data_IF_582346608554
#
_entry.id   IF_582346608554
#
_cell.length_a   1.000
_cell.length_b   1.000
_cell.length_c   1.000
_cell.angle_alpha   90.00
_cell.angle_beta   90.00
_cell.angle_gamma   90.00
#
_symmetry.space_group_name_H-M   'P 1'
#
loop_
_entity.id
_entity.type
_entity.pdbx_description
1 polymer ?
#
# COMPACT_ATOMS: atom_id res chain seq x y z
N UNK A 1 -49.17 13.66 -15.66
CA UNK A 1 -48.41 14.60 -16.41
C UNK A 1 -46.71 14.22 -16.78
N UNK A 2 -46.36 14.60 -17.53
CA UNK A 2 -44.69 13.77 -18.11
C UNK A 2 -43.97 14.93 -17.64
N UNK A 3 -42.44 14.41 -17.39
CA UNK A 3 -41.46 15.05 -17.19
C UNK A 3 -39.98 13.72 -16.88
N UNK A 4 -39.65 13.45 -18.21
CA UNK A 4 -38.53 12.11 -18.36
C UNK A 4 -37.00 13.91 -18.52
N UNK A 5 -36.12 14.06 -16.68
CA UNK A 5 -35.02 14.67 -17.61
C UNK A 5 -33.88 13.81 -18.29
N UNK A 6 -33.41 13.66 -19.62
CA UNK A 6 -32.38 13.51 -19.90
C UNK A 6 -31.40 14.56 -20.17
N UNK A 7 -29.81 13.46 -19.80
CA UNK A 7 -28.48 13.78 -20.37
C UNK A 7 -28.18 15.42 -20.12
N UNK A 8 -27.46 15.71 -19.49
CA UNK A 8 -26.49 16.91 -19.83
C UNK A 8 -25.28 16.86 -20.20
N UNK A 9 -24.94 16.07 -21.27
CA UNK A 9 -23.58 15.12 -21.61
C UNK A 9 -23.38 15.74 -23.24
N UNK A 10 -24.28 15.75 -23.97
CA UNK A 10 -24.03 16.31 -25.15
C UNK A 10 -23.43 17.48 -25.80
N UNK A 11 -23.65 18.48 -25.27
CA UNK A 11 -23.38 19.89 -25.66
C UNK A 11 -21.73 19.93 -25.53
N UNK A 12 -20.93 19.30 -24.59
CA UNK A 12 -19.40 20.06 -24.35
C UNK A 12 -18.71 19.49 -25.90
N UNK A 13 -19.37 18.51 -26.91
CA UNK A 13 -18.77 17.43 -27.62
C UNK A 13 -18.39 18.25 -28.89
N UNK A 14 -19.66 19.59 -29.04
CA UNK A 14 -20.03 20.14 -30.16
C UNK A 14 -19.35 21.29 -30.62
N UNK A 15 -18.55 21.85 -29.58
CA UNK A 15 -18.06 22.91 -28.82
C UNK A 15 -16.55 23.10 -29.21
N UNK A 16 -15.77 22.13 -29.11
CA UNK A 16 -14.28 22.15 -29.14
C UNK A 16 -13.33 20.81 -30.05
N UNK A 17 -15.00 19.96 -31.25
CA UNK A 17 -14.34 19.36 -32.42
C UNK A 17 -14.23 19.89 -33.44
N UNK A 18 -13.40 20.39 -33.78
CA UNK A 18 -12.72 20.75 -35.62
C UNK A 18 -11.71 21.19 -35.86
N UNK A 19 -10.57 20.35 -36.40
CA UNK A 19 -10.27 21.24 -38.03
C UNK A 19 -8.28 20.49 -37.51
N UNK A 20 -7.83 19.39 -37.86
CA UNK A 20 -6.47 18.72 -38.51
C UNK A 20 -5.99 17.94 -39.04
N UNK A 21 -6.23 18.13 -40.71
CA UNK A 21 -5.61 17.37 -42.03
C UNK A 21 -4.24 16.71 -41.78
N UNK A 22 -4.38 16.27 -41.69
CA UNK A 22 -2.40 15.55 -42.14
C UNK A 22 -2.77 14.22 -42.56
N UNK A 23 -2.43 13.86 -43.62
CA UNK A 23 -2.23 13.11 -44.46
C UNK A 23 -0.96 12.02 -43.73
N UNK A 24 -0.73 10.38 -43.81
CA UNK A 24 0.11 9.70 -43.77
C UNK A 24 -0.51 8.08 -43.76
N UNK A 25 -0.51 7.36 -44.72
CA UNK A 25 -1.06 6.08 -44.70
C UNK A 25 0.12 5.06 -43.98
N UNK A 26 -0.25 4.09 -43.53
CA UNK A 26 0.63 2.98 -42.94
C UNK A 26 -0.13 1.99 -42.44
N UNK A 27 -0.36 0.77 -42.98
CA UNK A 27 -1.26 -0.58 -42.65
C UNK A 27 0.24 -0.89 -41.50
N UNK A 28 -0.35 -1.02 -40.32
CA UNK A 28 0.01 -2.21 -39.23
C UNK A 28 -1.01 -2.46 -38.17
N UNK A 29 -1.08 -4.04 -38.33
CA UNK A 29 -2.55 -4.36 -37.10
C UNK A 29 -1.48 -3.98 -35.33
N UNK A 30 -2.52 -3.54 -34.62
CA UNK A 30 -2.38 -3.45 -33.34
C UNK A 30 -2.65 -4.91 -32.69
N UNK A 31 -1.63 -5.58 -31.99
CA UNK A 31 -1.41 -6.57 -31.37
C UNK A 31 -1.47 -5.80 -29.79
N UNK A 32 -2.32 -6.01 -29.09
CA UNK A 32 -2.04 -5.75 -27.57
C UNK A 32 -1.21 -6.48 -26.84
N UNK A 33 0.07 -6.35 -26.70
CA UNK A 33 0.97 -7.01 -25.69
C UNK A 33 0.89 -6.08 -24.98
N UNK A 34 1.26 -6.10 -24.03
CA UNK A 34 1.76 -5.12 -22.99
C UNK A 34 3.00 -5.99 -22.60
N UNK A 35 4.15 -5.25 -23.15
CA UNK A 35 5.30 -5.73 -23.13
C UNK A 35 6.00 -5.33 -21.72
N UNK A 36 7.34 -5.34 -21.04
CA UNK A 36 7.56 -5.35 -19.50
C UNK A 36 8.10 -3.61 -20.01
N UNK A 37 7.72 -3.08 -18.76
CA UNK A 37 8.25 -1.51 -19.07
C UNK A 37 9.70 -1.09 -19.12
N UNK A 38 9.82 -0.13 -20.32
CA UNK A 38 10.51 0.23 -21.21
C UNK A 38 11.68 0.99 -20.51
N UNK A 39 12.81 -0.04 -20.27
CA UNK A 39 13.66 0.66 -19.40
C UNK A 39 14.15 1.41 -20.60
N UNK A 40 14.23 3.09 -19.85
CA UNK A 40 14.88 4.36 -20.10
C UNK A 40 16.29 4.35 -20.70
N UNK A 41 16.45 3.51 -21.84
CA UNK A 41 17.79 3.30 -22.12
C UNK A 41 18.59 5.19 -22.51
N UNK A 42 18.14 6.10 -22.09
CA UNK A 42 18.88 7.18 -21.69
C UNK A 42 19.25 7.04 -19.60
N UNK A 43 19.63 6.31 -18.93
CA UNK A 43 19.79 6.38 -17.86
C UNK A 43 21.23 5.53 -18.24
N UNK A 44 22.02 6.31 -16.78
CA UNK A 44 23.44 6.00 -17.13
C UNK A 44 23.27 4.37 -16.91
N UNK A 45 24.48 3.63 -17.15
CA UNK A 45 24.97 2.55 -17.18
C UNK A 45 24.82 2.40 -15.33
N UNK A 46 24.10 1.61 -14.11
CA UNK A 46 24.41 1.53 -12.87
C UNK A 46 26.00 1.16 -12.53
N UNK A 47 26.98 1.89 -12.50
CA UNK A 47 28.18 1.86 -12.23
C UNK A 47 28.21 1.34 -10.61
N UNK A 48 29.10 0.58 -10.12
CA UNK A 48 29.48 0.16 -8.80
C UNK A 48 28.98 1.06 -7.28
N UNK A 49 28.65 0.36 -6.62
CA UNK A 49 28.46 1.17 -5.27
C UNK A 49 29.22 2.24 -4.66
N UNK A 50 28.46 3.70 -4.96
CA UNK A 50 29.66 4.28 -4.46
C UNK A 50 29.28 4.89 -2.86
N UNK A 51 30.12 5.78 -2.53
CA UNK A 51 30.44 6.68 -0.94
C UNK A 51 29.57 8.02 -1.47
N UNK A 52 28.93 7.40 -0.12
CA UNK A 52 27.71 8.85 0.33
C UNK A 52 28.82 10.33 0.20
N UNK A 53 29.59 9.70 0.35
CA UNK A 53 30.12 11.58 -0.07
C UNK A 53 30.42 11.64 -1.32
N UNK A 54 29.91 11.11 -2.55
CA UNK A 54 29.94 11.17 -3.68
C UNK A 54 28.90 11.94 -3.92
N UNK A 55 27.43 11.01 -3.43
CA UNK A 55 25.81 11.52 -3.08
C UNK A 55 26.46 13.07 -2.81
N UNK A 56 26.68 13.54 -1.61
CA UNK A 56 26.78 14.86 -0.70
C UNK A 56 27.35 15.69 -2.09
N UNK A 57 28.79 15.62 -2.86
CA UNK A 57 29.46 16.22 -3.38
C UNK A 57 28.30 16.60 -5.01
N UNK A 58 27.96 15.67 -5.44
CA UNK A 58 27.23 15.21 -6.92
C UNK A 58 26.11 16.54 -6.50
N UNK A 59 25.49 16.19 -5.14
CA UNK A 59 24.04 17.36 -4.95
C UNK A 59 24.85 18.53 -4.73
N UNK A 60 25.56 19.13 -3.98
CA UNK A 60 26.64 20.39 -4.43
C UNK A 60 27.01 20.43 -5.95
N UNK A 61 27.58 19.82 -6.49
CA UNK A 61 27.86 20.32 -7.74
C UNK A 61 26.86 20.34 -8.60
N UNK A 62 25.55 19.37 -8.37
CA UNK A 62 24.48 20.43 -9.61
C UNK A 62 23.54 21.10 -9.33
N UNK A 63 23.91 21.92 -7.84
CA UNK A 63 23.30 23.03 -7.50
C UNK A 63 23.19 24.06 -8.37
N UNK A 64 22.33 25.06 -8.71
CA UNK A 64 22.09 25.85 -9.60
C UNK A 64 21.85 25.37 -10.97
N UNK A 65 21.99 24.02 -11.55
CA UNK A 65 22.18 23.62 -12.33
C UNK A 65 20.56 23.32 -13.23
N UNK A 66 20.64 22.51 -14.41
CA UNK A 66 19.07 22.85 -15.61
C UNK A 66 18.71 20.98 -14.49
N UNK A 67 17.21 21.02 -14.43
CA UNK A 67 17.18 19.82 -13.85
C UNK A 67 17.52 18.78 -14.36
N UNK A 68 17.76 18.21 -15.42
CA UNK A 68 18.10 17.04 -15.98
C UNK A 68 19.81 16.52 -15.51
N UNK A 69 20.58 17.33 -14.90
CA UNK A 69 21.64 17.31 -13.85
C UNK A 69 21.15 16.08 -12.96
N UNK A 70 20.03 15.85 -12.25
CA UNK A 70 19.63 15.38 -11.70
C UNK A 70 20.21 13.55 -11.97
N UNK A 71 19.95 13.37 -13.06
CA UNK A 71 20.36 12.20 -13.82
C UNK A 71 21.72 11.58 -13.36
N UNK A 72 22.70 12.11 -12.72
CA UNK A 72 23.83 12.49 -12.52
C UNK A 72 23.95 11.41 -10.55
N UNK A 73 22.10 11.39 -9.93
CA UNK A 73 22.17 10.58 -8.96
C UNK A 73 21.46 9.22 -9.31
N UNK A 74 21.71 8.79 -10.53
CA UNK A 74 21.14 7.62 -10.89
C UNK A 74 22.30 6.36 -10.10
N UNK A 75 21.45 5.58 -9.46
CA UNK A 75 22.69 4.39 -8.82
C UNK A 75 22.75 4.34 -7.40
N UNK A 76 23.84 3.75 -6.90
CA UNK A 76 23.87 3.24 -5.67
C UNK A 76 25.01 3.87 -4.61
N UNK A 77 24.44 4.15 -3.55
CA UNK A 77 25.50 4.84 -2.50
C UNK A 77 25.27 3.98 -0.93
N UNK A 78 26.64 3.44 -0.59
CA UNK A 78 26.52 3.11 1.09
C UNK A 78 26.52 4.34 1.71
N UNK A 79 25.92 4.40 3.12
CA UNK A 79 25.88 4.88 4.09
C UNK A 79 26.56 4.04 4.80
N UNK A 80 27.53 4.87 6.16
CA UNK A 80 28.00 4.18 7.28
C UNK A 80 27.66 4.47 8.53
N UNK A 81 26.56 4.93 8.87
CA UNK A 81 26.26 5.64 10.44
C UNK A 81 24.90 6.11 9.99
N UNK A 82 23.57 5.26 10.07
CA UNK A 82 23.98 3.88 10.00
C UNK A 82 23.97 3.43 8.64
N UNK A 83 24.77 2.07 8.83
CA UNK A 83 24.88 1.06 8.02
C UNK A 83 23.69 0.77 6.75
N UNK A 84 23.98 1.41 6.06
CA UNK A 84 22.58 0.83 4.66
C UNK A 84 22.83 1.16 3.21
N UNK A 85 22.34 0.87 2.21
CA UNK A 85 22.51 1.48 1.10
C UNK A 85 21.25 2.18 0.55
N UNK A 86 21.49 3.25 -0.21
CA UNK A 86 20.12 4.28 -0.86
C UNK A 86 20.62 3.78 -2.36
N UNK A 87 19.61 3.33 -2.68
CA UNK A 87 19.30 3.10 -4.25
C UNK A 87 18.34 4.35 -4.88
N UNK A 88 18.83 5.00 -6.05
CA UNK A 88 18.47 5.54 -6.74
C UNK A 88 17.82 5.00 -8.42
N UNK A 89 16.76 4.13 -8.56
CA UNK A 89 16.43 3.85 -9.63
C UNK A 89 15.85 4.16 -10.51
N UNK A 90 14.92 5.31 -10.10
CA UNK A 90 14.90 6.18 -11.31
C UNK A 90 14.32 7.73 -10.77
N UNK A 91 15.10 8.23 -11.86
CA UNK A 91 15.33 10.28 -11.47
C UNK A 91 13.99 10.57 -12.74
N UNK A 92 13.41 11.35 -12.07
CA UNK A 92 12.32 12.18 -12.40
C UNK A 92 12.45 12.96 -13.72
N UNK A 93 11.81 13.29 -14.96
CA UNK A 93 12.03 13.92 -15.93
C UNK A 93 12.23 15.52 -15.62
N UNK A 94 11.29 15.50 -14.84
CA UNK A 94 11.15 17.19 -14.41
C UNK A 94 10.14 17.23 -13.46
N UNK A 95 10.13 18.54 -12.36
CA UNK A 95 9.71 18.66 -11.06
C UNK A 95 8.45 18.20 -10.81
N UNK A 96 7.19 17.82 -12.11
CA UNK A 96 5.88 17.69 -12.57
C UNK A 96 5.68 16.28 -12.43
N UNK A 97 6.57 15.69 -13.03
CA UNK A 97 6.82 14.33 -13.18
C UNK A 97 6.58 13.72 -12.26
N UNK A 98 5.94 11.76 -12.34
CA UNK A 98 6.34 11.15 -11.13
C UNK A 98 7.31 11.23 -10.64
N UNK A 99 7.31 10.98 -9.06
CA UNK A 99 8.38 11.65 -8.36
C UNK A 99 9.36 10.32 -8.66
N UNK A 100 10.85 10.28 -8.53
CA UNK A 100 11.87 9.86 -8.33
C UNK A 100 11.77 8.53 -7.20
N UNK A 101 12.06 7.61 -7.91
CA UNK A 101 12.12 5.92 -7.15
C UNK A 101 13.15 5.55 -6.42
N UNK A 102 13.14 5.75 -4.82
CA UNK A 102 14.29 5.48 -3.81
C UNK A 102 13.98 3.93 -3.35
N UNK A 103 15.29 3.37 -2.72
CA UNK A 103 15.11 2.31 -1.79
C UNK A 103 16.48 2.77 -0.65
N UNK A 104 16.07 2.23 0.68
CA UNK A 104 16.85 2.22 1.23
C UNK A 104 17.05 0.47 1.80
N UNK A 105 18.12 0.18 1.62
CA UNK A 105 18.60 -1.10 1.76
C UNK A 105 19.52 -1.70 2.57
N UNK A 106 19.11 -2.03 3.93
CA UNK A 106 19.58 -2.28 5.13
C UNK A 106 20.39 -3.53 5.36
N UNK A 107 21.44 -4.11 5.38
CA UNK A 107 21.45 -5.51 5.87
C UNK A 107 20.76 -6.25 7.57
N UNK A 108 20.46 -7.45 7.29
CA UNK A 108 19.33 -7.71 8.20
C UNK A 108 20.03 -7.68 9.92
N UNK A 109 21.36 -7.92 9.53
CA UNK A 109 22.54 -8.15 10.77
C UNK A 109 22.51 -6.13 11.64
N UNK A 110 22.30 -5.58 10.83
CA UNK A 110 22.73 -3.82 10.99
C UNK A 110 21.55 -3.50 11.63
N UNK A 111 19.77 -3.89 11.33
CA UNK A 111 18.72 -3.99 11.78
C UNK A 111 18.87 -3.94 13.47
N UNK A 112 19.46 -4.98 13.76
CA UNK A 112 19.04 -5.20 15.03
C UNK A 112 17.88 -6.37 15.25
N UNK A 113 17.08 -6.35 14.73
CA UNK A 113 15.86 -7.16 14.66
C UNK A 113 16.17 -8.75 14.76
N UNK A 114 15.30 -9.25 15.99
CA UNK A 114 15.57 -10.54 16.46
C UNK A 114 15.04 -11.67 14.93
N UNK A 115 15.71 -12.64 14.85
CA UNK A 115 15.76 -13.51 14.03
C UNK A 115 14.30 -14.12 13.51
N UNK A 116 13.63 -14.13 14.71
CA UNK A 116 12.61 -14.92 15.08
C UNK A 116 11.20 -14.28 13.79
N UNK A 117 11.58 -12.29 13.72
CA UNK A 117 10.57 -12.37 12.70
C UNK A 117 10.93 -12.84 10.86
N UNK A 118 12.16 -13.73 11.09
CA UNK A 118 12.41 -14.44 9.68
C UNK A 118 11.53 -15.64 9.74
N UNK A 119 11.17 -16.40 10.42
CA UNK A 119 10.76 -17.99 11.13
C UNK A 119 9.70 -18.29 9.78
N UNK A 120 8.52 -17.27 9.36
CA UNK A 120 7.71 -17.23 8.87
C UNK A 120 7.25 -15.78 7.64
N UNK A 121 6.44 -16.82 6.47
CA UNK A 121 6.26 -15.81 5.59
C UNK A 121 5.20 -14.36 6.05
N UNK A 122 4.50 -15.43 7.28
CA UNK A 122 3.38 -14.50 7.70
C UNK A 122 3.99 -13.40 8.67
N UNK A 123 5.26 -13.58 9.41
CA UNK A 123 6.10 -12.94 10.36
C UNK A 123 6.63 -11.60 9.91
N UNK A 124 7.55 -12.72 8.33
CA UNK A 124 7.91 -11.00 7.23
C UNK A 124 7.16 -10.25 7.12
N UNK A 125 5.95 -11.15 6.86
CA UNK A 125 4.72 -9.81 6.12
C UNK A 125 4.15 -9.04 6.92
N UNK A 126 4.35 -9.38 8.39
CA UNK A 126 3.56 -8.13 9.47
C UNK A 126 4.60 -7.23 9.61
N UNK A 127 5.73 -7.97 9.81
CA UNK A 127 7.28 -7.07 10.20
C UNK A 127 7.35 -5.64 8.94
N UNK A 128 6.82 -6.16 7.59
CA UNK A 128 7.18 -5.32 6.28
C UNK A 128 6.47 -4.28 6.49
N UNK A 129 4.68 -4.52 6.87
CA UNK A 129 3.63 -4.17 6.96
C UNK A 129 3.79 -2.98 8.38
N UNK A 130 4.49 -3.12 9.19
CA UNK A 130 4.81 -2.01 10.69
C UNK A 130 5.90 -1.42 9.63
N UNK A 131 7.33 -1.66 10.41
CA UNK A 131 7.69 -1.27 8.92
C UNK A 131 8.26 0.51 8.18
N UNK A 132 6.63 -0.48 7.40
CA UNK A 132 5.98 1.01 5.99
C UNK A 132 5.32 1.54 6.87
N UNK A 133 4.31 1.53 7.82
CA UNK A 133 3.23 2.33 8.42
C UNK A 133 4.44 3.12 9.27
N UNK A 134 5.68 3.08 9.71
CA UNK A 134 6.20 3.55 10.82
C UNK A 134 6.92 4.73 10.05
N UNK A 135 7.37 4.40 8.86
CA UNK A 135 8.03 5.34 7.82
C UNK A 135 7.05 6.29 7.53
N UNK A 136 5.88 5.71 6.98
CA UNK A 136 4.52 6.86 6.71
C UNK A 136 4.28 7.58 8.01
N UNK A 137 4.30 7.26 9.12
CA UNK A 137 4.03 7.95 10.30
C UNK A 137 5.08 9.30 10.18
N UNK A 138 6.09 8.63 10.24
CA UNK A 138 7.23 9.94 10.06
C UNK A 138 7.69 10.91 8.93
N UNK A 139 7.00 10.52 7.96
CA UNK A 139 6.35 11.31 6.90
C UNK A 139 6.05 12.19 6.79
N UNK A 140 4.96 11.94 7.58
CA UNK A 140 3.59 12.34 7.72
C UNK A 140 3.93 13.76 9.09
N UNK A 141 4.44 12.99 9.92
CA UNK A 141 4.74 13.89 11.62
C UNK A 141 5.42 14.69 11.10
N UNK A 142 6.13 14.46 10.18
CA UNK A 142 7.87 15.47 9.92
C UNK A 142 7.26 16.13 8.94
N UNK A 143 6.40 16.19 8.30
CA UNK A 143 5.71 16.79 6.69
C UNK A 143 6.63 16.81 5.27
N UNK A 144 7.32 16.21 5.45
CA UNK A 144 8.43 15.25 4.60
C UNK A 144 7.22 15.12 3.41
N UNK A 145 6.02 14.96 3.41
CA UNK A 145 4.95 14.48 2.55
C UNK A 145 4.66 15.99 1.50
N UNK A 146 5.11 16.87 1.93
CA UNK A 146 4.64 18.50 1.55
C UNK A 146 5.47 19.33 1.36
N UNK A 147 6.07 19.55 -0.07
CA UNK A 147 6.96 20.27 -0.69
C UNK A 147 6.66 22.05 -0.02
N UNK A 148 7.83 23.07 -0.63
CA UNK A 148 8.13 24.09 0.01
C UNK A 148 6.25 25.21 -0.06
N UNK A 149 5.91 24.85 -1.20
CA UNK A 149 4.64 25.37 -1.31
C UNK A 149 3.39 24.50 -1.24
N UNK A 150 3.47 23.73 0.06
CA UNK A 150 2.00 22.75 0.00
C UNK A 150 0.94 23.58 0.44
N UNK A 151 1.04 24.73 0.73
CA UNK A 151 -0.34 25.67 1.02
C UNK A 151 -0.23 26.94 -0.07
N UNK A 152 -0.09 26.21 -1.13
CA UNK A 152 -0.62 27.20 -2.32
C UNK A 152 -0.66 28.55 -3.04
N UNK A 153 1.10 28.77 -2.77
CA UNK A 153 1.64 29.78 -3.07
C UNK A 153 2.89 29.65 -4.10
N UNK A 154 3.06 30.21 -4.92
CA UNK A 154 4.08 29.98 -5.97
C UNK A 154 3.36 30.01 -7.18
N UNK A 155 4.51 31.20 -8.63
CA UNK A 155 4.45 30.99 -9.79
C UNK A 155 4.76 29.78 -10.68
N UNK A 156 4.78 29.80 -11.76
CA UNK A 156 5.21 28.74 -12.47
C UNK A 156 6.83 28.34 -12.33
N UNK A 157 7.61 29.38 -12.14
CA UNK A 157 9.32 29.42 -11.47
C UNK A 157 9.64 29.20 -10.10
N UNK A 158 8.66 29.08 -9.21
CA UNK A 158 8.50 29.12 -7.90
C UNK A 158 9.12 27.45 -7.28
N UNK A 159 9.31 27.26 -6.07
CA UNK A 159 10.15 26.21 -5.83
C UNK A 159 9.32 25.11 -5.58
N UNK A 160 9.33 23.88 -6.21
CA UNK A 160 8.67 22.63 -6.31
C UNK A 160 9.34 21.42 -6.08
N UNK A 161 8.57 20.55 -5.75
CA UNK A 161 8.88 19.17 -5.01
C UNK A 161 9.38 19.28 -3.69
N UNK A 162 10.08 18.20 -3.50
CA UNK A 162 10.85 18.18 -2.10
C UNK A 162 10.19 17.00 -1.43
N UNK A 163 8.71 16.43 -1.91
CA UNK A 163 7.76 15.30 -0.91
C UNK A 163 8.47 13.60 -1.22
N UNK A 164 8.21 13.43 -0.25
CA UNK A 164 8.33 12.00 0.04
C UNK A 164 7.11 11.05 0.25
N UNK A 165 7.28 10.00 -0.40
CA UNK A 165 6.03 9.52 0.08
C UNK A 165 6.60 7.94 0.08
N UNK A 166 5.82 7.15 0.51
CA UNK A 166 5.47 5.84 0.50
C UNK A 166 4.19 5.27 0.56
N UNK A 167 4.00 3.63 -0.29
CA UNK A 167 2.93 3.32 -0.45
C UNK A 167 2.27 2.71 0.90
N UNK A 168 1.57 3.47 1.54
CA UNK A 168 1.15 3.28 3.11
C UNK A 168 -0.18 2.15 3.18
N UNK A 169 -0.32 1.96 3.82
CA UNK A 169 -0.89 0.73 4.12
C UNK A 169 -2.42 1.00 4.60
N UNK A 170 -3.19 0.57 3.64
CA UNK A 170 -4.62 0.68 4.53
C UNK A 170 -5.15 0.03 6.24
N UNK A 171 -6.08 -0.91 6.32
CA UNK A 171 -6.38 -1.46 7.48
C UNK A 171 -6.01 -3.10 7.65
N UNK A 172 -5.69 -3.27 5.81
CA UNK A 172 -5.22 -5.05 5.58
C UNK A 172 -3.32 -4.89 5.37
N UNK A 173 -3.62 -5.89 6.20
CA UNK A 173 -2.41 -6.18 5.88
C UNK A 173 -2.07 -7.33 5.34
N UNK A 174 -1.03 -6.80 3.92
CA UNK A 174 -0.48 -6.97 2.60
C UNK A 174 0.80 -7.63 2.34
N UNK A 175 1.36 -8.52 1.72
CA UNK A 175 2.10 -8.46 0.99
C UNK A 175 2.67 -7.50 0.14
N UNK A 176 3.46 -6.10 0.77
CA UNK A 176 3.38 -5.30 -0.21
C UNK A 176 5.48 -5.16 -0.83
N UNK A 177 5.61 -4.38 -2.07
CA UNK A 177 6.49 -3.86 -2.20
C UNK A 177 7.13 -3.05 -1.16
N UNK A 178 6.78 -1.95 -0.72
CA UNK A 178 6.98 -0.95 0.29
C UNK A 178 7.76 -1.39 0.85
N UNK A 179 7.82 -2.21 1.72
CA UNK A 179 8.83 -2.84 2.60
C UNK A 179 9.07 -4.45 1.96
N UNK A 180 10.27 -4.84 1.86
CA UNK A 180 10.73 -6.33 1.50
C UNK A 180 11.62 -6.60 2.41
N UNK A 181 11.87 -8.51 2.81
CA UNK A 181 12.76 -9.00 3.19
C UNK A 181 13.56 -9.64 1.82
N UNK A 182 15.11 -9.59 1.76
CA UNK A 182 15.76 -10.77 0.56
C UNK A 182 14.70 -11.94 0.87
N UNK A 183 15.10 -12.87 -0.22
CA UNK A 183 14.18 -14.13 -0.06
C UNK A 183 15.07 -15.02 1.14
N UNK A 184 16.47 -15.10 1.15
CA UNK A 184 17.33 -15.61 2.25
C UNK A 184 17.75 -14.52 3.71
N UNK A 185 16.62 -13.53 3.84
CA UNK A 185 16.38 -12.79 5.00
C UNK A 185 17.62 -12.43 5.27
N UNK A 186 18.98 -11.66 3.96
CA UNK A 186 19.77 -11.25 4.58
C UNK A 186 19.75 -9.71 4.68
N UNK A 187 18.73 -8.76 3.91
CA UNK A 187 18.29 -7.62 4.09
C UNK A 187 17.23 -7.60 3.87
N UNK A 188 16.83 -6.03 4.59
CA UNK A 188 15.32 -5.63 4.72
C UNK A 188 15.59 -3.98 3.46
N UNK A 189 14.55 -3.85 2.97
CA UNK A 189 14.44 -2.66 2.38
C UNK A 189 13.29 -1.92 2.52
N UNK A 190 13.21 -0.63 2.64
CA UNK A 190 12.14 0.20 1.81
C UNK A 190 12.08 0.73 0.85
N UNK A 191 11.19 0.74 0.31
CA UNK A 191 10.86 1.37 -0.82
C UNK A 191 9.61 2.69 -1.21
N UNK A 192 10.25 3.83 -1.33
CA UNK A 192 9.74 5.08 -1.44
C UNK A 192 9.65 6.12 -2.44
N UNK A 193 9.87 6.98 -2.94
CA UNK A 193 9.19 8.14 -3.82
C UNK A 193 9.70 9.37 -2.85
N UNK A 194 10.52 9.96 -3.89
CA UNK A 194 11.17 11.46 -3.40
C UNK A 194 10.84 12.66 -5.00
N UNK A 195 10.30 13.39 -4.61
CA UNK A 195 9.58 14.60 -5.76
C UNK A 195 11.62 15.39 -5.56
N UNK A 196 12.15 15.47 -6.38
CA UNK A 196 13.45 16.27 -6.70
C UNK A 196 13.16 17.41 -6.57
N UNK A 197 13.95 18.27 -6.05
CA UNK A 197 13.57 20.34 -5.84
C UNK A 197 13.75 20.78 -6.41
N UNK A 198 12.92 21.82 -7.13
CA UNK A 198 13.35 22.74 -8.26
C UNK A 198 12.98 23.91 -8.36
N UNK A 199 13.47 25.41 -8.92
CA UNK A 199 12.75 26.58 -9.00
C UNK A 199 12.64 26.21 -10.28
N UNK A 200 11.42 26.54 -10.98
CA UNK A 200 10.79 26.40 -12.74
C UNK A 200 12.15 24.95 -12.65
N UNK A 201 13.13 25.07 -13.88
CA UNK A 201 14.17 23.95 -14.46
C UNK A 201 15.24 24.17 -13.49
N UNK A 202 15.35 25.06 -12.93
CA UNK A 202 16.62 24.85 -11.96
C UNK A 202 16.68 24.07 -10.52
N UNK A 203 17.68 23.31 -10.25
CA UNK A 203 17.92 22.21 -9.03
C UNK A 203 17.88 23.17 -8.20
N UNK A 204 17.36 22.84 -6.70
CA UNK A 204 17.52 23.14 -5.94
C UNK A 204 18.43 22.04 -5.18
N UNK A 205 19.83 22.18 -5.17
CA UNK A 205 20.74 20.85 -4.28
C UNK A 205 20.79 20.97 -3.34
N UNK A 206 20.82 22.17 -2.32
CA UNK A 206 21.05 22.27 -1.22
C UNK A 206 19.29 21.61 -0.69
N UNK A 207 18.50 21.97 -1.25
CA UNK A 207 17.05 21.49 -0.62
C UNK A 207 17.17 19.63 -1.20
N UNK A 208 17.80 19.05 -2.07
CA UNK A 208 18.03 17.48 -2.44
C UNK A 208 18.69 17.05 -1.55
N UNK A 209 19.88 17.84 -0.98
CA UNK A 209 21.02 17.18 0.02
C UNK A 209 19.98 16.99 1.25
N UNK A 210 19.04 18.19 1.78
CA UNK A 210 18.50 18.08 2.97
C UNK A 210 17.58 16.81 2.82
N UNK A 211 16.99 16.65 1.14
CA UNK A 211 16.05 15.65 1.47
C UNK A 211 16.63 14.14 1.52
N UNK A 212 17.71 13.94 0.54
CA UNK A 212 18.45 12.48 0.59
C UNK A 212 19.66 12.56 1.45
N UNK A 213 19.92 13.31 2.32
CA UNK A 213 20.91 12.99 2.87
C UNK A 213 20.69 13.32 4.21
N UNK A 214 19.72 13.67 4.39
CA UNK A 214 19.39 14.07 6.22
C UNK A 214 18.16 13.52 6.39
N UNK A 215 17.00 13.64 5.54
CA UNK A 215 15.82 12.84 6.03
C UNK A 215 15.86 11.49 5.47
N UNK A 216 15.87 11.56 4.87
CA UNK A 216 16.50 9.41 4.36
C UNK A 216 17.49 8.90 5.23
N UNK A 217 18.02 9.57 5.48
CA UNK A 217 18.93 8.68 6.81
C UNK A 217 18.22 8.68 7.76
N UNK A 218 17.65 10.02 8.57
CA UNK A 218 17.36 9.80 9.70
C UNK A 218 15.36 8.80 9.62
N UNK A 219 14.45 8.92 8.56
CA UNK A 219 13.69 7.53 7.97
C UNK A 219 13.88 6.61 8.00
N UNK A 220 15.40 5.83 8.05
CA UNK A 220 16.22 4.65 7.39
C UNK A 220 16.41 4.71 8.95
N UNK A 221 17.27 5.53 10.20
CA UNK A 221 17.45 4.68 11.33
C UNK A 221 16.21 4.76 12.18
N UNK A 222 15.01 5.65 12.05
CA UNK A 222 13.79 5.50 12.97
C UNK A 222 12.93 4.56 12.71
N UNK A 223 13.10 3.83 11.20
CA UNK A 223 12.38 2.86 10.82
C UNK A 223 12.49 1.52 10.70
N UNK A 224 13.87 1.34 10.78
CA UNK A 224 14.73 -0.06 10.09
C UNK A 224 15.51 -0.46 11.48
N UNK A 225 15.76 0.53 12.37
CA UNK A 225 16.53 0.00 13.72
C UNK A 225 15.69 -0.57 14.86
N UNK A 226 15.71 -1.90 15.15
CA UNK A 226 15.09 -2.11 16.50
C UNK A 226 15.05 -1.35 17.39
N UNK A 227 16.10 -0.82 18.00
CA UNK A 227 16.49 0.22 19.03
C UNK A 227 15.45 1.35 18.93
N UNK A 228 15.33 1.76 17.98
CA UNK A 228 14.08 2.85 17.36
C UNK A 228 12.75 2.44 17.26
N UNK A 229 12.27 1.44 17.17
CA UNK A 229 11.22 0.75 17.21
C UNK A 229 10.73 1.09 18.59
N UNK A 230 9.30 0.71 18.69
CA UNK A 230 8.21 0.70 20.03
C UNK A 230 8.28 -0.99 19.42
N UNK A 231 8.82 -1.65 20.39
CA UNK A 231 9.27 -3.43 20.46
C UNK A 231 7.87 -3.75 20.81
N UNK A 232 6.80 -3.09 22.02
CA UNK A 232 6.04 -3.57 22.22
C UNK A 232 4.92 -3.72 21.20
N UNK A 233 4.65 -2.72 20.29
CA UNK A 233 3.51 -2.74 19.47
C UNK A 233 4.21 -3.56 18.37
N UNK A 234 5.38 -3.35 17.74
CA UNK A 234 6.04 -3.95 16.91
C UNK A 234 5.48 -5.66 17.07
N UNK A 235 5.76 -6.29 18.50
CA UNK A 235 5.75 -7.49 18.38
C UNK A 235 4.17 -8.07 18.80
N UNK A 236 3.48 -6.99 19.47
CA UNK A 236 1.72 -6.58 19.38
C UNK A 236 1.33 -7.25 17.60
N UNK A 237 2.16 -6.18 17.13
CA UNK A 237 1.48 -6.17 15.40
C UNK A 237 1.33 -7.52 14.76
N UNK A 238 3.26 -8.28 14.94
CA UNK A 238 3.12 -9.18 14.61
C UNK A 238 2.87 -10.83 15.21
N UNK A 239 2.27 -10.65 16.42
CA UNK A 239 1.83 -11.49 17.14
C UNK A 239 -0.03 -11.49 16.94
N UNK A 240 -0.46 -10.64 16.47
CA UNK A 240 -2.11 -10.41 16.11
C UNK A 240 -2.31 -10.79 14.51
N UNK A 241 -0.88 -10.33 13.58
CA UNK A 241 -1.14 -10.76 12.13
C UNK A 241 -0.84 -12.38 12.26
N UNK A 242 -0.37 -13.47 13.13
CA UNK A 242 0.10 -14.56 12.92
C UNK A 242 -1.29 -15.44 13.65
N UNK A 243 -1.08 -14.78 14.73
CA UNK A 243 -2.92 -15.29 15.12
C UNK A 243 -4.23 -15.52 14.16
N UNK A 244 -4.71 -14.48 13.34
CA UNK A 244 -5.31 -13.96 12.27
C UNK A 244 -4.67 -15.44 11.14
N UNK A 245 -3.51 -15.66 10.60
CA UNK A 245 -3.25 -16.24 10.08
C UNK A 245 -3.88 -18.46 10.22
N UNK A 246 -2.97 -18.36 11.53
CA UNK A 246 -2.93 -19.19 12.39
C UNK A 246 -4.62 -19.45 12.74
N UNK A 247 -5.43 -18.84 13.03
CA UNK A 247 -7.11 -19.23 12.91
C UNK A 247 -7.66 -19.38 11.68
N UNK A 248 -7.46 -18.52 10.65
CA UNK A 248 -7.88 -18.81 9.42
C UNK A 248 -7.57 -20.25 9.04
N UNK A 249 -6.22 -20.73 9.26
CA UNK A 249 -5.97 -22.25 8.47
C UNK A 249 -6.84 -23.35 9.50
N UNK A 250 -7.69 -23.25 10.70
CA UNK A 250 -8.32 -23.86 11.39
C UNK A 250 -9.42 -24.26 11.14
N UNK A 251 -10.21 -23.13 10.30
CA UNK A 251 -11.56 -23.25 9.27
C UNK A 251 -11.84 -24.38 8.65
N UNK A 252 -11.13 -24.86 7.86
CA UNK A 252 -11.35 -25.94 6.79
C UNK A 252 -11.23 -26.99 7.84
N UNK A 253 -10.70 -27.34 8.89
CA UNK A 253 -10.33 -28.66 9.38
C UNK A 253 -11.60 -28.66 10.51
N UNK A 254 -11.90 -27.15 11.10
CA UNK A 254 -13.25 -27.53 11.68
C UNK A 254 -14.58 -27.11 10.86
N UNK A 255 -14.62 -27.82 9.54
CA UNK A 255 -15.84 -27.56 8.76
C UNK A 255 -16.43 -26.12 8.64
N UNK A 256 -15.48 -25.57 8.84
CA UNK A 256 -16.16 -23.75 8.48
C UNK A 256 -15.54 -23.26 7.36
N UNK A 257 -16.36 -21.81 7.04
CA UNK A 257 -15.71 -21.10 6.22
C UNK A 257 -16.03 -19.15 6.55
N UNK A 258 -15.74 -19.35 7.42
CA UNK A 258 -15.45 -18.06 8.94
C UNK A 258 -15.96 -18.21 9.81
N UNK A 259 -15.34 -17.34 10.72
CA UNK A 259 -15.11 -16.97 11.86
C UNK A 259 -15.21 -15.64 12.44
N UNK A 260 -16.51 -15.22 13.16
CA UNK A 260 -16.47 -14.27 13.54
C UNK A 260 -16.07 -14.18 15.17
N UNK A 261 -15.18 -13.20 16.09
CA UNK A 261 -14.73 -13.44 17.37
C UNK A 261 -15.80 -12.58 17.97
N UNK A 262 -16.29 -12.73 19.18
CA UNK A 262 -17.00 -12.19 19.72
C UNK A 262 -16.46 -10.64 20.72
N UNK A 263 -16.89 -10.15 21.13
CA UNK A 263 -16.38 -8.52 20.98
C UNK A 263 -15.97 -7.64 20.01
N UNK A 264 -15.86 -8.23 18.67
CA UNK A 264 -15.68 -7.48 17.48
C UNK A 264 -16.33 -6.04 17.23
N UNK A 265 -15.69 -5.07 16.53
CA UNK A 265 -16.87 -4.07 15.55
C UNK A 265 -16.10 -4.05 14.47
N UNK A 266 -17.74 -4.40 14.02
CA UNK A 266 -18.12 -4.48 12.32
C UNK A 266 -18.14 -3.30 12.35
N UNK A 267 -19.00 -2.67 12.23
CA UNK A 267 -19.34 -0.88 11.81
C UNK A 267 -17.71 -0.12 11.85
N UNK A 268 -18.21 0.55 10.19
CA UNK A 268 -16.67 1.25 10.20
C UNK A 268 -17.25 3.22 10.45
N UNK A 269 -16.12 3.27 10.61
CA UNK A 269 -16.40 5.03 11.25
C UNK A 269 -17.01 6.11 10.39
N UNK A 270 -17.19 5.47 8.44
CA UNK A 270 -18.14 6.34 8.21
C UNK A 270 -18.24 5.42 6.98
N UNK A 271 -19.14 5.88 5.96
CA UNK A 271 -18.74 5.37 4.41
C UNK A 271 -17.74 5.86 3.40
N UNK A 272 -16.90 6.80 3.94
CA UNK A 272 -15.94 6.62 3.53
C UNK A 272 -14.71 6.41 3.96
N UNK A 273 -15.07 5.98 5.11
CA UNK A 273 -13.26 5.69 6.04
C UNK A 273 -13.36 3.94 6.13
N UNK A 274 -12.17 3.51 6.15
CA UNK A 274 -12.02 1.86 6.48
C UNK A 274 -11.33 1.93 7.79
N UNK A 275 -11.46 2.84 8.64
CA UNK A 275 -11.17 2.70 9.76
C UNK A 275 -12.38 2.21 11.15
N UNK A 276 -12.28 1.58 11.86
CA UNK A 276 -13.68 0.91 13.35
C UNK A 276 -14.33 2.48 13.25
N UNK A 277 -15.74 2.52 13.78
CA UNK A 277 -16.51 3.07 14.61
C UNK A 277 -15.61 3.10 16.32
N UNK A 278 -15.75 4.89 16.77
CA UNK A 278 -15.75 4.99 17.77
C UNK A 278 -16.20 3.64 18.55
N UNK A 279 -15.37 2.78 19.65
CA UNK A 279 -15.95 1.70 20.55
C UNK A 279 -16.88 1.90 21.62
N UNK A 280 -17.17 3.13 21.69
CA UNK A 280 -18.00 4.30 22.76
C UNK A 280 -19.59 4.32 22.04
N UNK A 281 -19.49 3.83 21.11
CA UNK A 281 -20.91 4.13 20.15
C UNK A 281 -21.21 2.36 19.84
N UNK A 282 -20.33 1.96 19.08
CA UNK A 282 -20.52 0.36 18.59
C UNK A 282 -21.16 -0.78 19.51
N UNK A 283 -21.94 -0.94 19.00
CA UNK A 283 -22.28 -2.69 19.03
C UNK A 283 -21.52 -3.24 19.01
N UNK A 284 -20.79 -3.92 19.83
CA UNK A 284 -19.76 -5.30 20.03
C UNK A 284 -20.68 -6.71 19.64
N UNK A 285 -20.14 -7.38 18.18
CA UNK A 285 -20.46 -8.82 18.02
C UNK A 285 -20.64 -9.16 19.03
N UNK A 286 -21.43 -10.20 19.20
CA UNK A 286 -22.00 -11.33 19.88
C UNK A 286 -22.31 -12.91 19.54
N UNK A 287 -21.45 -14.04 19.18
CA UNK A 287 -22.31 -14.85 18.69
C UNK A 287 -23.47 -15.59 18.99
N UNK A 288 -24.54 -16.06 18.43
CA UNK A 288 -25.43 -16.80 19.08
C UNK A 288 -24.81 -18.06 19.38
N UNK A 289 -25.44 -18.67 21.11
CA UNK A 289 -24.99 -19.74 21.76
C UNK A 289 -24.74 -20.98 20.72
N UNK A 290 -25.98 -21.13 19.69
CA UNK A 290 -26.07 -22.50 19.10
C UNK A 290 -24.88 -22.42 17.53
N UNK A 291 -24.54 -21.48 17.53
CA UNK A 291 -23.36 -21.01 16.68
C UNK A 291 -22.53 -20.86 16.91
N UNK A 292 -21.98 -20.90 18.79
CA UNK A 292 -20.40 -20.41 18.94
C UNK A 292 -19.26 -21.60 19.32
N UNK A 293 -18.39 -21.24 18.55
CA UNK A 293 -17.02 -22.17 18.78
C UNK A 293 -15.60 -20.90 19.53
N UNK A 294 -15.05 -22.41 19.71
CA UNK A 294 -13.41 -21.55 20.30
C UNK A 294 -12.24 -22.36 19.67
N UNK A 295 -11.65 -21.53 19.04
CA UNK A 295 -10.18 -21.68 18.82
C UNK A 295 -9.17 -21.61 19.66
N UNK A 296 -8.08 -22.38 19.51
CA UNK A 296 -7.09 -21.67 20.58
C UNK A 296 -5.74 -20.67 19.31
N UNK A 297 -5.04 -20.11 20.18
CA UNK A 297 -4.05 -19.02 19.37
C UNK A 297 -2.68 -19.61 19.17
N UNK A 298 -1.51 -19.33 18.55
CA UNK A 298 -0.32 -19.49 18.87
C UNK A 298 0.45 -19.22 20.02
N UNK A 299 -0.17 -17.28 20.15
CA UNK A 299 -0.25 -16.88 21.61
C UNK A 299 -0.15 -17.65 22.98
N UNK A 300 -0.98 -18.94 22.92
CA UNK A 300 -1.90 -19.33 23.87
C UNK A 300 -2.96 -19.24 24.37
N UNK A 301 -3.64 -17.80 24.04
CA UNK A 301 -5.26 -17.20 23.76
C UNK A 301 -6.22 -18.58 23.51
N UNK A 302 -7.02 -18.22 23.79
CA UNK A 302 -8.22 -18.96 23.36
C UNK A 302 -9.00 -17.97 23.34
N UNK A 303 -10.04 -17.39 21.99
CA UNK A 303 -11.06 -17.17 21.33
C UNK A 303 -12.06 -17.53 20.91
N UNK A 304 -13.82 -17.01 21.46
CA UNK A 304 -14.66 -17.56 20.94
C UNK A 304 -15.83 -16.81 20.27
N UNK A 305 -16.70 -17.26 19.60
CA UNK A 305 -17.15 -16.46 18.18
C UNK A 305 -18.28 -17.20 17.58
N UNK A 306 -18.77 -16.36 16.32
CA UNK A 306 -19.73 -17.31 15.59
C UNK A 306 -18.82 -18.07 14.59
N UNK A 307 -18.64 -19.45 14.38
CA UNK A 307 -18.63 -20.13 12.92
C UNK A 307 -19.89 -20.33 12.18
N UNK A 308 -19.34 -20.02 11.28
CA UNK A 308 -20.59 -20.52 9.94
C UNK A 308 -19.88 -21.61 9.21
N UNK A 309 -20.71 -22.44 8.88
CA UNK A 309 -20.52 -23.51 8.81
C UNK A 309 -20.47 -23.67 6.95
N UNK A 310 -19.50 -24.62 6.59
CA UNK A 310 -19.92 -25.28 5.12
C UNK A 310 -21.36 -25.45 4.68
N UNK A 311 -22.01 -24.63 3.54
CA UNK A 311 -23.07 -25.05 3.01
C UNK A 311 -24.43 -23.47 2.73
N UNK A 312 -25.27 -23.68 2.36
CA UNK A 312 -25.60 -21.86 2.75
C UNK A 312 -26.38 -21.47 4.20
N UNK A 313 -25.94 -20.35 3.92
CA UNK A 313 -26.01 -19.42 5.37
C UNK A 313 -26.80 -18.36 4.94
N UNK A 314 -27.97 -18.19 5.41
CA UNK A 314 -29.23 -16.84 5.15
C UNK A 314 -28.74 -16.08 6.39
N UNK A 315 -28.67 -14.30 5.98
CA UNK A 315 -28.29 -13.40 6.64
C UNK A 315 -29.54 -12.87 6.90
N UNK A 316 -30.69 -12.98 7.90
CA UNK A 316 -32.10 -12.44 7.02
C UNK A 316 -32.32 -11.14 8.37
N UNK A 317 -33.40 -10.06 8.50
CA UNK A 317 -33.50 -9.43 9.20
C UNK A 317 -34.07 -7.94 8.67
N UNK A 318 -34.11 -6.97 9.42
CA UNK A 318 -35.07 -5.69 8.84
C UNK A 318 -33.63 -4.21 7.96
N UNK A 319 -34.45 -3.63 7.42
CA UNK A 319 -33.35 -2.43 6.89
C UNK A 319 -32.30 -2.32 7.93
N UNK A 320 -31.12 -1.65 7.36
CA UNK A 320 -30.49 -0.95 8.36
C UNK A 320 -29.91 -2.05 9.77
N UNK A 321 -30.45 -3.20 9.94
CA UNK A 321 -29.94 -4.26 11.13
C UNK A 321 -28.60 -4.97 11.03
N UNK A 322 -27.82 -4.24 10.09
CA UNK A 322 -26.02 -4.45 10.53
C UNK A 322 -26.10 -6.02 9.45
N UNK A 323 -26.86 -6.68 8.55
CA UNK A 323 -26.53 -7.57 7.65
C UNK A 323 -25.39 -7.24 6.87
N UNK A 324 -25.56 -6.14 6.12
CA UNK A 324 -24.39 -5.68 4.77
C UNK A 324 -23.46 -5.66 5.96
N UNK A 325 -23.04 -4.92 7.18
CA UNK A 325 -21.61 -4.68 7.69
C UNK A 325 -21.62 -6.29 8.40
N UNK A 326 -21.88 -7.21 9.01
CA UNK A 326 -21.36 -8.26 8.85
C UNK A 326 -21.20 -8.96 7.53
N UNK A 327 -21.45 -9.48 6.69
CA UNK A 327 -21.70 -9.26 5.17
C UNK A 327 -20.04 -9.20 4.80
N UNK A 328 -19.66 -7.40 5.33
CA UNK A 328 -18.82 -7.10 4.93
C UNK A 328 -17.46 -7.36 5.47
N UNK A 329 -17.67 -7.66 6.84
CA UNK A 329 -16.91 -8.03 7.74
C UNK A 329 -16.17 -9.20 7.79
N UNK A 330 -17.19 -10.48 7.05
CA UNK A 330 -16.76 -11.68 6.32
C UNK A 330 -15.75 -11.74 5.04
N UNK A 331 -16.41 -10.85 4.25
CA UNK A 331 -16.25 -10.67 2.90
C UNK A 331 -14.51 -10.27 2.70
N UNK A 332 -14.09 -9.46 4.02
CA UNK A 332 -12.78 -8.65 4.35
C UNK A 332 -11.88 -9.69 5.07
N UNK A 333 -12.68 -10.60 5.67
CA UNK A 333 -11.89 -11.71 6.48
C UNK A 333 -10.81 -12.75 5.82
N UNK A 334 -11.02 -12.50 4.23
CA UNK A 334 -9.96 -13.36 3.55
C UNK A 334 -8.02 -12.52 3.66
N UNK A 335 -8.73 -11.31 4.31
CA UNK A 335 -6.98 -10.45 4.35
C UNK A 335 -7.21 -10.76 6.17
N UNK A 336 -5.94 -10.54 6.60
CA UNK A 336 -5.51 -9.70 7.90
C UNK A 336 -5.68 -8.60 8.07
N UNK A 337 -6.32 -8.08 9.27
CA UNK A 337 -6.70 -6.76 9.55
C UNK A 337 -5.14 -6.61 10.90
N UNK A 338 -4.96 -4.86 11.06
CA UNK A 338 -3.98 -4.52 12.23
C UNK A 338 -4.69 -4.76 13.39
N UNK A 339 -4.06 -5.07 14.35
CA UNK A 339 -4.73 -5.12 15.40
C UNK A 339 -5.65 -3.44 15.99
N UNK A 340 -6.24 -3.82 16.22
CA UNK A 340 -7.47 -2.69 16.72
C UNK A 340 -8.45 -2.28 15.73
N UNK A 341 -8.36 -2.97 14.37
CA UNK A 341 -9.41 -2.88 13.67
C UNK A 341 -10.80 -2.95 13.70
N UNK A 342 -10.72 -4.04 14.89
CA UNK A 342 -11.83 -4.22 15.22
C UNK A 342 -12.59 -5.74 14.88
N UNK A 343 -11.93 -6.18 13.28
CA UNK A 343 -11.89 -7.16 12.26
C UNK A 343 -10.49 -7.92 12.60
N UNK A 344 -9.61 -7.75 13.32
CA UNK A 344 -8.71 -8.70 13.18
C UNK A 344 -8.87 -9.91 13.44
N UNK A 345 -9.56 -10.93 14.13
CA UNK A 345 -9.69 -12.01 14.68
C UNK A 345 -10.96 -11.98 14.04
N UNK A 346 -11.70 -11.66 12.39
CA UNK A 346 -12.55 -12.43 11.94
C UNK A 346 -12.14 -12.90 10.99
N UNK A 347 -11.98 -14.16 10.44
CA UNK A 347 -11.39 -14.92 9.13
C UNK A 347 -12.56 -15.32 8.22
N UNK A 348 -12.23 -15.30 7.08
CA UNK A 348 -12.92 -16.40 6.46
C UNK A 348 -11.98 -17.06 5.15
N UNK A 349 -12.27 -18.12 4.48
CA UNK A 349 -12.09 -19.07 3.62
C UNK A 349 -11.38 -17.72 2.50
N UNK A 350 -10.03 -18.06 2.46
CA UNK A 350 -8.99 -17.34 1.67
C UNK A 350 -9.80 -17.33 0.30
N UNK A 351 -10.65 -18.49 -0.23
CA UNK A 351 -10.71 -18.39 -1.48
C UNK A 351 -12.45 -17.41 -1.82
N UNK A 352 -12.56 -17.04 -0.96
CA UNK A 352 -14.35 -16.41 -0.87
C UNK A 352 -14.35 -15.05 -1.43
N UNK A 353 -15.42 -15.24 -2.20
CA UNK A 353 -15.72 -14.10 -3.60
C UNK A 353 -16.86 -13.99 -3.21
N UNK A 354 -16.92 -12.16 -3.32
CA UNK A 354 -18.49 -11.56 -3.02
C UNK A 354 -19.04 -11.45 -4.36
N UNK A 355 -20.41 -12.11 -4.81
CA UNK A 355 -20.75 -11.96 -6.14
C UNK A 355 -22.02 -10.81 -6.02
N UNK A 356 -22.08 -9.85 -7.35
CA UNK A 356 -22.96 -8.71 -7.09
C UNK A 356 -22.97 -8.74 -8.67
N UNK A 357 -24.53 -8.24 -8.73
CA UNK A 357 -24.33 -7.89 -10.65
C UNK A 357 -23.74 -6.60 -10.78
N UNK A 358 -23.06 -6.63 -12.13
CA UNK A 358 -22.19 -5.55 -12.56
C UNK A 358 -22.80 -5.71 -14.42
N UNK A 359 -23.86 -4.77 -14.81
CA UNK A 359 -24.43 -4.76 -15.65
C UNK A 359 -23.10 -4.16 -16.95
N UNK A 360 -23.17 -4.51 -17.65
CA UNK A 360 -22.46 -3.57 -19.18
C UNK A 360 -21.00 -4.27 -19.16
N UNK A 361 -20.83 -5.04 -18.26
CA UNK A 361 -18.75 -5.88 -18.43
C UNK A 361 -18.72 -6.55 -19.45
N UNK A 362 -17.67 -7.03 -20.14
CA UNK A 362 -17.53 -8.04 -21.50
C UNK A 362 -17.80 -9.19 -20.49
N UNK A 363 -17.87 -10.21 -21.07
CA UNK A 363 -17.83 -11.71 -20.51
C UNK A 363 -17.38 -12.72 -22.39
N UNK A 364 -16.44 -12.73 -22.19
CA UNK A 364 -15.76 -13.68 -22.95
C UNK A 364 -15.89 -15.41 -22.89
N UNK A 365 -16.33 -16.69 -23.79
CA UNK A 365 -15.74 -17.51 -23.56
C UNK A 365 -15.75 -18.12 -22.02
N UNK A 366 -17.16 -17.79 -21.23
CA UNK A 366 -17.53 -18.44 -20.21
C UNK A 366 -18.36 -19.31 -19.90
N UNK A 367 -18.73 -20.41 -19.75
CA UNK A 367 -19.58 -21.03 -19.75
C UNK A 367 -20.52 -20.80 -18.29
N UNK A 368 -22.10 -20.30 -18.93
CA UNK A 368 -22.91 -19.71 -17.83
C UNK A 368 -24.17 -20.44 -18.13
N UNK A 369 -24.04 -21.99 -18.78
CA UNK A 369 -25.35 -22.63 -19.43
C UNK A 369 -26.01 -23.58 -17.88
N UNK A 370 -25.35 -23.10 -16.53
CA UNK A 370 -26.04 -23.50 -15.10
C UNK A 370 -27.05 -22.65 -15.05
N UNK A 371 -26.78 -21.68 -15.36
CA UNK A 371 -28.16 -19.98 -15.12
C UNK A 371 -28.72 -19.94 -16.29
N UNK A 372 -28.18 -20.00 -17.15
CA UNK A 372 -28.93 -18.72 -18.48
C UNK A 372 -29.24 -20.20 -19.59
N UNK A 373 -30.09 -20.43 -20.61
CA UNK A 373 -30.16 -21.24 -21.28
C UNK A 373 -31.14 -20.61 -22.41
N UNK A 374 -30.76 -21.59 -23.22
CA UNK A 374 -31.94 -20.99 -25.02
C UNK A 374 -31.92 -19.52 -25.13
N UNK A 375 -31.24 -18.78 -25.22
CA UNK A 375 -31.11 -17.27 -25.25
C UNK A 375 -31.94 -17.04 -26.98
#
# INVERSE_FOLDING_TARGET
MSGRGRGRGAYFRAKYGGGGRGRGGGSAGDAYGQGPPMIDDSMPQAGGTRDWKQLTNDLKSIDGQQYGAYKRLYGKYEHTGPSFTLSVDHVQGDAFASPSRVRAIMPWQQTGLPKEFLQSDIRRIALCDYVTRVCASIIRSKHMDQGPNAGGGGGWSGPKGGASNINAPGQEVLPRTSAMISSGGETIELRFTTSLPAAGRTVLGQQAWQILAVNVVELVQQSLLYGNLDQAKLGQHVISVENQSALRAQLAPANLIAFVVNGAILPRASGASAAPMDPKKAIRFQSPKELEVSFPLPDGSTVSGMGVARGITLLTGGGFHGKSTLLEAIQLGIYNHIPGDGRELIVTDPTAVKIRADDGRAVSAVDISPFIRNL
#
